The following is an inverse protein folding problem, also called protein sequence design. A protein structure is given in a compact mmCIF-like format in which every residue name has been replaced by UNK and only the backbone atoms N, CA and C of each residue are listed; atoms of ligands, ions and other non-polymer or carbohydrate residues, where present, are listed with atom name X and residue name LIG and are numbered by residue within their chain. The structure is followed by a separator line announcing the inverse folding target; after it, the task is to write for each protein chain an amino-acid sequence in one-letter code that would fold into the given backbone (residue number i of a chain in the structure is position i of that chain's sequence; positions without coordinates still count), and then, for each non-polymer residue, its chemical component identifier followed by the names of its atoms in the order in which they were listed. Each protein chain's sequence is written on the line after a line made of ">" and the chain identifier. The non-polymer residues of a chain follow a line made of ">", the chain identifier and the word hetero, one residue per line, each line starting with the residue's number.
data_IF_245473291767
#
_entry.id   IF_245473291767
#
_cell.length_a   1.000
_cell.length_b   1.000
_cell.length_c   1.000
_cell.angle_alpha   90.00
_cell.angle_beta   90.00
_cell.angle_gamma   90.00
#
_symmetry.space_group_name_H-M   'P 1'
#
loop_
_entity.id
_entity.type
_entity.pdbx_description
1 polymer ?
#
# COMPACT_ATOMS: atom_id res chain seq x y z
N UNK A 1 -6.85 -14.49 20.37
CA UNK A 1 -6.08 -15.36 20.33
C UNK A 1 -6.09 -15.26 18.94
N UNK A 2 -4.66 -14.00 18.37
CA UNK A 2 -4.32 -14.37 16.95
C UNK A 2 -4.23 -15.47 16.11
N UNK A 3 -5.20 -15.67 14.95
CA UNK A 3 -5.11 -16.77 14.16
C UNK A 3 -3.72 -16.77 13.93
N UNK A 4 -2.97 -18.62 13.29
CA UNK A 4 -1.66 -18.33 12.78
C UNK A 4 -1.84 -17.49 11.81
N UNK A 5 -1.80 -16.68 11.15
CA UNK A 5 -1.96 -16.36 9.29
C UNK A 5 -0.91 -17.21 8.59
N UNK A 6 0.20 -17.54 8.92
CA UNK A 6 0.95 -18.81 8.51
C UNK A 6 0.01 -19.97 7.58
N UNK A 7 -0.75 -20.39 8.59
CA UNK A 7 -1.94 -21.52 8.97
C UNK A 7 -2.91 -21.23 7.99
N UNK A 8 -3.40 -19.85 7.47
CA UNK A 8 -4.08 -19.29 6.72
C UNK A 8 -3.96 -19.27 5.44
N UNK A 9 -2.90 -18.51 5.08
CA UNK A 9 -1.96 -17.93 3.82
C UNK A 9 -0.68 -18.89 3.61
N UNK A 10 -0.36 -20.07 3.92
CA UNK A 10 1.18 -20.66 3.27
C UNK A 10 1.81 -20.20 2.18
N UNK A 11 1.32 -20.04 1.63
CA UNK A 11 2.16 -19.36 0.27
C UNK A 11 2.24 -18.11 0.13
N UNK A 12 1.94 -16.98 1.25
CA UNK A 12 2.54 -15.70 1.86
C UNK A 12 4.33 -15.68 2.32
N UNK A 13 4.09 -16.95 3.16
CA UNK A 13 5.03 -16.89 4.47
C UNK A 13 6.15 -16.82 3.77
N UNK A 14 7.20 -17.26 2.82
CA UNK A 14 8.30 -17.37 2.31
C UNK A 14 8.38 -15.67 2.08
N UNK A 15 7.53 -15.04 0.97
CA UNK A 15 7.34 -13.79 0.60
C UNK A 15 7.37 -12.66 1.41
N UNK A 16 6.42 -12.69 2.89
CA UNK A 16 6.19 -11.70 3.84
C UNK A 16 7.78 -12.08 4.42
N UNK A 17 8.46 -13.22 4.84
CA UNK A 17 9.22 -13.62 5.81
C UNK A 17 10.38 -13.12 5.19
N UNK A 18 10.60 -12.84 3.82
CA UNK A 18 11.85 -12.06 3.07
C UNK A 18 11.74 -11.01 2.58
N UNK A 19 10.65 -10.09 2.51
CA UNK A 19 10.09 -8.78 3.11
C UNK A 19 10.24 -8.06 4.29
N UNK A 20 9.90 -9.08 5.48
CA UNK A 20 10.12 -8.28 6.83
C UNK A 20 11.32 -7.92 6.80
N UNK A 21 12.71 -8.68 5.98
CA UNK A 21 13.91 -8.34 6.74
C UNK A 21 14.37 -6.98 5.39
N UNK A 22 13.54 -6.99 4.71
CA UNK A 22 14.00 -5.80 3.35
C UNK A 22 13.74 -4.44 4.35
N UNK A 23 14.54 -3.25 3.41
CA UNK A 23 14.28 -2.09 4.03
C UNK A 23 13.85 -0.96 2.62
N UNK A 24 13.18 0.10 2.65
CA UNK A 24 12.76 0.64 1.81
C UNK A 24 11.37 0.32 1.41
N UNK A 25 10.81 0.91 0.14
CA UNK A 25 9.39 0.58 -0.62
C UNK A 25 9.50 -1.22 -0.89
N UNK A 26 8.28 -1.08 -0.73
CA UNK A 26 7.74 -2.25 -1.46
C UNK A 26 6.22 -2.36 -1.71
N UNK A 27 6.40 -2.47 -3.32
CA UNK A 27 4.87 -2.32 -3.61
C UNK A 27 4.11 -3.54 -4.20
N UNK A 28 2.64 -3.62 -3.78
CA UNK A 28 1.92 -4.93 -4.29
C UNK A 28 1.31 -4.36 -5.20
N UNK A 29 1.46 -5.50 -6.07
CA UNK A 29 0.39 -5.06 -7.55
C UNK A 29 -0.47 -6.86 -7.49
N UNK A 30 -2.27 -6.66 -7.82
CA UNK A 30 -2.65 -7.65 -8.29
C UNK A 30 -4.14 -6.93 -8.73
N UNK A 31 -4.85 -7.96 -9.16
CA UNK A 31 -6.12 -7.81 -9.19
C UNK A 31 -7.31 -7.36 -8.08
N UNK A 32 -8.20 -6.80 -8.55
CA UNK A 32 -9.31 -6.82 -7.57
C UNK A 32 -9.53 -8.39 -6.83
N UNK A 33 -9.74 -8.01 -5.18
CA UNK A 33 -10.08 -9.12 -4.66
C UNK A 33 -9.18 -10.46 -4.32
N UNK A 34 -7.61 -9.98 -4.74
CA UNK A 34 -7.03 -10.76 -4.73
C UNK A 34 -5.79 -11.08 -3.60
N UNK A 35 -6.43 -10.19 -2.35
CA UNK A 35 -5.69 -10.52 -1.06
C UNK A 35 -4.73 -9.33 -1.04
N UNK A 36 -4.61 -8.56 -1.68
CA UNK A 36 -3.38 -7.52 -1.73
C UNK A 36 -3.32 -6.79 -0.26
N UNK A 37 -4.64 -6.29 0.63
CA UNK A 37 -4.83 -5.11 1.17
C UNK A 37 -4.57 -6.12 2.71
N UNK A 38 -4.84 -7.36 2.65
CA UNK A 38 -4.54 -8.61 3.71
C UNK A 38 -3.02 -8.99 4.07
N UNK A 39 -2.46 -8.96 2.32
CA UNK A 39 -0.83 -9.08 2.26
C UNK A 39 -0.20 -8.02 3.03
N UNK A 40 -0.51 -6.83 2.39
CA UNK A 40 -0.33 -5.90 3.44
C UNK A 40 -0.22 -5.36 5.00
N UNK A 41 -1.50 -5.43 5.43
CA UNK A 41 -1.90 -5.65 6.43
C UNK A 41 -0.29 -6.77 7.63
N UNK A 42 -0.42 -8.17 6.92
CA UNK A 42 0.30 -9.07 7.52
C UNK A 42 2.05 -8.83 7.53
N UNK A 43 2.55 -7.73 6.15
CA UNK A 43 3.41 -7.21 6.04
C UNK A 43 3.60 -6.26 7.42
N UNK A 44 2.72 -4.90 7.14
CA UNK A 44 2.92 -4.03 8.10
C UNK A 44 2.91 -4.35 9.41
N UNK A 45 1.88 -5.45 9.82
CA UNK A 45 2.08 -6.12 11.75
C UNK A 45 3.56 -6.59 11.71
N UNK A 46 4.04 -7.40 10.62
CA UNK A 46 5.56 -8.07 11.00
C UNK A 46 6.68 -6.99 11.24
N UNK A 47 6.72 -5.26 10.42
CA UNK A 47 7.58 -4.42 10.67
C UNK A 47 7.27 -3.87 12.01
N UNK A 48 6.29 -3.77 12.53
CA UNK A 48 5.83 -2.74 13.43
C UNK A 48 6.34 -4.02 14.66
N UNK A 49 5.92 -5.20 14.54
CA UNK A 49 6.18 -6.26 16.22
C UNK A 49 7.99 -6.65 15.71
N UNK A 50 8.46 -6.43 14.70
CA UNK A 50 9.80 -6.23 15.07
C UNK A 50 10.46 -5.03 15.24
N UNK A 51 9.58 -3.94 15.73
CA UNK A 51 9.78 -2.73 16.45
C UNK A 51 10.16 -1.58 14.92
N UNK A 52 10.03 -2.24 13.73
CA UNK A 52 10.68 -1.41 12.87
C UNK A 52 9.87 0.11 12.54
N UNK A 53 10.00 1.81 12.23
CA UNK A 53 9.23 2.77 11.62
C UNK A 53 8.65 2.54 10.48
N UNK A 54 7.15 1.54 10.31
CA UNK A 54 6.86 1.10 9.39
C UNK A 54 5.46 2.36 8.67
N UNK A 55 5.45 3.01 7.37
CA UNK A 55 4.58 3.21 6.54
C UNK A 55 3.94 2.81 5.44
N UNK A 56 2.77 2.84 5.41
CA UNK A 56 1.58 2.39 4.82
C UNK A 56 1.08 3.30 3.96
N UNK A 57 1.01 3.24 2.50
CA UNK A 57 0.52 3.99 1.62
C UNK A 57 -0.79 3.50 0.85
N UNK A 58 -1.37 3.94 1.00
CA UNK A 58 -2.94 3.42 -0.06
C UNK A 58 -3.40 3.97 -1.50
N UNK A 59 -2.79 3.53 -2.47
CA UNK A 59 -3.50 3.61 -3.86
C UNK A 59 -4.19 2.85 -4.35
N UNK A 60 -5.46 2.50 -3.30
CA UNK A 60 -6.84 1.59 -4.23
C UNK A 60 -8.21 3.27 -3.87
N UNK A 61 -8.28 3.85 -4.86
CA UNK A 61 -9.41 5.06 -4.80
C UNK A 61 -10.95 3.99 -4.79
N UNK A 62 -11.07 3.21 -4.91
CA UNK A 62 -11.97 2.48 -5.02
C UNK A 62 -12.40 1.71 -4.02
N UNK A 63 -11.49 0.89 -3.19
CA UNK A 63 -11.56 0.15 -2.00
C UNK A 63 -10.80 0.77 -0.76
N UNK A 64 -10.72 2.04 -0.56
CA UNK A 64 -9.69 2.60 0.62
C UNK A 64 -9.63 1.87 1.81
N UNK A 65 -8.72 1.20 2.57
CA UNK A 65 -8.49 0.97 3.64
C UNK A 65 -8.48 2.27 4.77
N UNK A 66 -7.80 3.22 4.39
CA UNK A 66 -7.44 4.79 5.82
C UNK A 66 -7.98 5.53 5.43
N UNK A 67 -7.95 5.96 4.31
CA UNK A 67 -8.82 7.09 3.98
C UNK A 67 -10.12 6.79 3.18
N UNK A 68 -11.07 8.46 2.93
CA UNK A 68 -11.64 8.27 2.40
C UNK A 68 -11.97 7.37 0.63
N UNK A 69 -13.25 7.46 0.54
CA UNK A 69 -13.40 6.83 -0.62
C UNK A 69 -12.71 8.06 -1.59
N UNK A 70 -12.56 8.05 -3.32
CA UNK A 70 -11.78 8.29 -4.01
C UNK A 70 -10.51 9.54 -3.72
N UNK A 71 -9.55 9.05 -2.53
CA UNK A 71 -8.69 9.20 -2.10
C UNK A 71 -7.27 8.15 -2.40
N UNK A 72 -6.29 8.70 -2.57
CA UNK A 72 -4.66 8.54 -1.83
C UNK A 72 -4.82 9.00 -0.97
N UNK A 73 -4.30 7.83 0.45
CA UNK A 73 -3.80 8.27 1.27
C UNK A 73 -2.54 7.79 2.03
N UNK A 74 -1.89 8.08 3.09
CA UNK A 74 -0.83 7.71 3.28
C UNK A 74 -0.48 8.07 5.15
N UNK A 75 -0.07 6.63 6.19
CA UNK A 75 0.04 6.41 7.53
C UNK A 75 1.07 6.23 7.95
N UNK A 76 1.81 6.45 9.02
CA UNK A 76 3.04 5.86 9.54
C UNK A 76 2.63 5.22 10.55
N UNK A 77 2.79 3.79 10.29
CA UNK A 77 2.52 2.79 11.92
C UNK A 77 3.16 3.07 13.22
N UNK A 78 2.38 4.05 14.06
CA UNK A 78 3.31 4.04 15.36
C UNK A 78 2.65 3.69 16.59
N UNK A 79 1.39 2.88 16.32
CA UNK A 79 0.48 1.93 17.33
C UNK A 79 0.57 0.59 16.97
N UNK A 80 0.21 -0.27 17.68
CA UNK A 80 -0.57 -1.61 17.27
C UNK A 80 -2.11 -1.23 16.89
N UNK A 81 -2.15 -2.55 15.62
CA UNK A 81 -3.58 -2.19 14.92
C UNK A 81 -3.63 -3.75 14.62
N UNK A 82 -4.91 -3.95 14.34
CA UNK A 82 -5.36 -5.04 13.83
C UNK A 82 -5.74 -5.20 12.34
N UNK A 83 -6.55 -3.90 11.66
CA UNK A 83 -7.28 -3.58 10.50
C UNK A 83 -6.74 -2.85 10.30
N UNK A 84 -6.65 -2.34 8.97
CA UNK A 84 -6.06 -1.39 7.73
C UNK A 84 -6.72 0.28 8.50
N UNK A 85 -8.20 -0.59 8.77
CA UNK A 85 -8.83 0.70 8.16
C UNK A 85 -9.08 1.32 10.43
N UNK A 86 -8.67 0.86 11.26
CA UNK A 86 -8.09 1.35 12.43
C UNK A 86 -6.98 2.40 12.45
N UNK A 87 -6.41 2.40 11.50
CA UNK A 87 -5.44 3.32 11.35
C UNK A 87 -5.66 4.46 10.28
N UNK A 88 -5.82 6.00 10.85
CA UNK A 88 -5.79 7.34 11.11
C UNK A 88 -4.79 7.72 9.63
N UNK A 89 -5.26 8.27 8.24
CA UNK A 89 -4.56 9.06 7.28
C UNK A 89 -3.54 10.00 8.06
N UNK A 90 -2.58 10.23 7.76
CA UNK A 90 -1.27 11.13 8.11
C UNK A 90 -1.66 12.21 7.28
N UNK A 91 -2.07 12.03 5.39
CA UNK A 91 -1.95 12.94 4.28
C UNK A 91 -3.66 12.41 3.33
N UNK A 92 -3.39 13.14 2.49
CA UNK A 92 -4.49 12.89 1.48
C UNK A 92 -4.22 13.05 0.37
N UNK A 93 -4.58 12.58 -1.03
CA UNK A 93 -4.67 13.40 -2.28
C UNK A 93 -5.99 13.01 -3.11
N UNK A 94 -7.02 14.29 -2.98
CA UNK A 94 -8.56 13.58 -3.94
C UNK A 94 -8.15 13.61 -5.03
N UNK A 95 -8.73 12.50 -5.61
CA UNK A 95 -8.81 12.24 -6.91
C UNK A 95 -10.40 12.67 -7.75
N UNK A 96 -11.28 12.79 -6.67
CA UNK A 96 -12.37 12.68 -7.58
C UNK A 96 -13.47 12.00 -8.08
N UNK A 97 -12.48 10.64 -7.88
CA UNK A 97 -13.09 9.60 -9.28
C UNK A 97 -12.60 8.22 -8.21
N UNK A 98 -13.17 6.87 -8.03
CA UNK A 98 -12.91 5.82 -7.36
C UNK A 98 -12.18 4.81 -8.63
N UNK A 99 -11.71 5.25 -9.84
CA UNK A 99 -10.45 4.92 -9.97
C UNK A 99 -10.05 5.26 -11.28
N UNK A 100 -8.17 5.25 -10.60
CA UNK A 100 -7.73 6.06 -11.81
C UNK A 100 -7.94 6.23 -13.19
N UNK A 101 -8.53 5.16 -14.11
CA UNK A 101 -8.41 5.00 -15.53
C UNK A 101 -8.82 5.98 -16.42
N UNK A 102 -9.81 7.10 -15.69
CA UNK A 102 -10.13 8.53 -16.34
C UNK A 102 -8.78 9.53 -15.74
N UNK A 103 -8.17 9.85 -15.26
CA UNK A 103 -7.41 10.71 -14.21
C UNK A 103 -5.98 9.91 -13.97
N UNK A 104 -5.43 9.74 -15.00
CA UNK A 104 -4.22 8.81 -15.07
C UNK A 104 -3.15 9.70 -14.19
N UNK A 105 -3.19 10.94 -14.93
CA UNK A 105 -2.17 11.90 -14.53
C UNK A 105 -2.35 12.50 -13.05
N UNK A 106 -3.49 12.64 -12.71
CA UNK A 106 -3.91 12.94 -11.56
C UNK A 106 -3.40 11.59 -10.54
N UNK A 107 -3.60 10.66 -10.55
CA UNK A 107 -3.27 9.52 -10.04
C UNK A 107 -2.00 9.59 -10.12
N UNK A 108 -1.16 9.41 -10.64
CA UNK A 108 0.05 9.39 -11.02
C UNK A 108 1.16 11.15 -10.34
N UNK A 109 0.39 11.96 -9.82
CA UNK A 109 1.04 13.19 -8.84
C UNK A 109 0.38 12.75 -7.89
N UNK A 110 -0.94 12.57 -7.49
CA UNK A 110 -1.26 11.64 -6.26
C UNK A 110 -0.45 11.05 -5.49
N UNK A 111 -0.39 10.09 -6.35
CA UNK A 111 0.61 8.82 -5.12
C UNK A 111 2.03 9.18 -5.37
N UNK A 112 2.87 9.91 -6.02
CA UNK A 112 3.46 10.48 -5.84
C UNK A 112 3.95 11.43 -4.50
N UNK A 113 3.05 12.26 -4.35
CA UNK A 113 2.64 13.80 -3.42
C UNK A 113 2.42 12.62 -1.61
N UNK A 114 1.60 11.71 -1.97
CA UNK A 114 1.35 11.35 -0.68
C UNK A 114 2.98 10.09 -0.31
N UNK A 115 3.47 9.63 -1.14
CA UNK A 115 5.04 8.97 -0.82
C UNK A 115 5.78 9.82 -0.42
N UNK A 116 5.84 10.93 -1.16
CA UNK A 116 6.95 11.66 -0.87
C UNK A 116 6.36 12.59 0.74
N UNK A 117 5.38 13.06 1.09
CA UNK A 117 5.07 13.49 2.06
C UNK A 117 5.54 11.98 3.76
N UNK A 118 5.09 11.28 3.38
CA UNK A 118 5.07 9.67 4.23
C UNK A 118 6.40 9.75 4.14
N UNK A 119 7.59 9.36 2.91
CA UNK A 119 9.00 8.82 3.00
C UNK A 119 9.94 10.79 3.87
N UNK A 120 9.29 12.49 4.19
CA UNK A 120 9.55 13.30 4.69
C UNK A 120 9.93 12.89 6.73
N UNK A 121 8.82 11.80 6.80
CA UNK A 121 9.25 11.53 7.87
C UNK A 121 10.11 10.31 8.02
N UNK A 122 10.78 9.77 7.14
CA UNK A 122 11.66 8.79 7.26
C UNK A 122 11.39 7.43 7.79
N UNK A 123 10.01 6.96 7.57
CA UNK A 123 9.89 5.42 7.93
C UNK A 123 11.35 4.59 7.12
N UNK A 124 11.40 3.54 7.85
CA UNK A 124 12.40 2.71 7.43
C UNK A 124 11.94 1.52 5.98
N UNK A 125 10.63 1.02 6.58
CA UNK A 125 10.24 0.88 5.58
C UNK A 125 8.46 1.12 5.30
N UNK A 126 7.81 0.72 4.26
CA UNK A 126 6.92 1.56 3.39
C UNK A 126 6.26 0.30 2.26
N UNK A 127 4.87 -0.14 2.90
CA UNK A 127 4.37 -1.31 1.90
C UNK A 127 3.49 0.22 1.12
N UNK A 128 3.23 -0.32 0.07
CA UNK A 128 2.12 0.51 -1.19
C UNK A 128 1.11 -0.31 -1.84
N UNK A 129 0.22 -0.24 -1.07
CA UNK A 129 -1.15 -0.96 -1.64
C UNK A 129 -1.77 -0.33 -2.69
N UNK A 130 -1.91 -0.67 -3.87
CA UNK A 130 -2.53 -0.84 -5.20
C UNK A 130 -3.62 -1.03 -6.01
N UNK A 131 -4.61 -0.12 -6.48
CA UNK A 131 -5.79 -0.47 -7.19
C UNK A 131 -5.69 -1.77 -7.50
N UNK A 132 -6.97 -3.01 -8.12
CA UNK A 132 -6.69 -3.73 -9.08
C UNK A 132 -6.75 -3.29 -10.23
N UNK A 133 -6.58 -1.84 -10.76
CA UNK A 133 -6.84 -1.70 -12.30
C UNK A 133 -5.33 -2.12 -12.53
N UNK A 134 -4.98 -3.26 -13.62
CA UNK A 134 -4.68 -4.15 -14.33
C UNK A 134 -4.92 -4.91 -15.21
N UNK A 135 -5.87 -4.50 -15.53
CA UNK A 135 -6.02 -5.17 -17.29
C UNK A 135 -6.45 -4.57 -18.37
N UNK A 136 -5.91 -3.93 -19.63
CA UNK A 136 -5.99 -3.93 -21.10
C UNK A 136 -4.29 -3.20 -20.89
N UNK A 137 -4.73 -2.58 -21.46
CA UNK A 137 -3.37 -1.29 -22.22
C UNK A 137 -2.97 -0.46 -21.19
N UNK A 138 -4.07 0.46 -21.47
CA UNK A 138 -4.05 1.70 -20.65
C UNK A 138 -3.84 0.91 -18.61
N UNK A 139 -4.70 0.06 -18.16
CA UNK A 139 -3.86 -0.29 -16.81
C UNK A 139 -2.72 -0.74 -16.82
N UNK A 140 -2.16 -1.71 -18.08
CA UNK A 140 -0.51 -1.84 -17.62
C UNK A 140 0.27 -0.72 -17.59
N UNK A 141 -0.23 0.17 -18.41
CA UNK A 141 0.34 1.78 -18.68
C UNK A 141 0.14 2.43 -17.60
N UNK A 142 -0.33 2.50 -16.66
CA UNK A 142 -0.49 3.22 -15.61
C UNK A 142 0.25 2.57 -14.47
N UNK A 143 0.51 0.99 -14.05
CA UNK A 143 0.88 0.19 -13.44
C UNK A 143 2.55 0.54 -13.82
N UNK A 144 3.06 0.84 -15.03
CA UNK A 144 4.56 0.77 -15.37
C UNK A 144 4.50 2.34 -15.06
N UNK A 145 4.13 3.26 -15.48
CA UNK A 145 4.47 4.51 -15.05
C UNK A 145 4.47 4.79 -13.57
N UNK A 146 3.37 4.12 -12.61
CA UNK A 146 3.37 4.09 -11.10
C UNK A 146 5.13 4.07 -10.64
N UNK A 147 5.23 2.33 -11.25
CA UNK A 147 6.14 1.81 -10.53
C UNK A 147 7.68 2.60 -10.75
N UNK A 148 7.86 3.13 -12.10
CA UNK A 148 8.92 4.00 -12.75
C UNK A 148 8.78 5.55 -11.66
N UNK A 149 7.65 6.08 -11.49
CA UNK A 149 7.73 7.34 -10.76
C UNK A 149 7.72 7.13 -9.39
N UNK A 150 7.45 5.86 -8.90
CA UNK A 150 7.52 5.43 -7.14
C UNK A 150 8.72 4.68 -6.78
N UNK A 151 9.08 4.41 -7.67
CA UNK A 151 10.95 3.72 -7.62
C UNK A 151 10.78 2.67 -6.12
N UNK A 152 9.85 1.53 -6.20
CA UNK A 152 9.25 0.62 -5.21
C UNK A 152 10.95 -0.36 -5.50
N UNK A 153 11.70 -0.59 -4.21
CA UNK A 153 12.95 -1.03 -4.24
C UNK A 153 12.27 -3.08 -4.42
N UNK A 154 11.26 -3.03 -3.57
CA UNK A 154 10.29 -4.64 -4.32
C UNK A 154 8.84 -4.29 -5.06
#
# INVERSE_FOLDING_TARGET
>A
MQANWQTVYPEWQEAIERLAQASGTVMVLGGVDTGKSTFCSLLLRQWQNAGALAGYVDLDPGQSNVGPPATFSWTLVRQPFERLNELSPGGLAFLGDTTPARHLSLALAGARRVLDELLALQPEKVVIDTCGYVGGWVARHYKLMLADLLRPRV
#
